data_IF_783310294617
#
_entry.id   IF_783310294617
#
_cell.length_a   1.000
_cell.length_b   1.000
_cell.length_c   1.000
_cell.angle_alpha   90.00
_cell.angle_beta   90.00
_cell.angle_gamma   90.00
#
_symmetry.space_group_name_H-M   'P 1'
#
loop_
_entity.id
_entity.type
_entity.pdbx_description
1 polymer ?
#
# COMPACT_ATOMS: atom_id res chain seq x y z
N UNK A 1 10.46 21.91 34.46
CA UNK A 1 8.98 21.73 33.95
C UNK A 1 9.15 20.69 33.38
N UNK A 2 8.77 19.66 33.79
CA UNK A 2 8.25 18.58 32.99
C UNK A 2 7.58 18.45 31.61
N UNK A 3 8.30 18.07 30.57
CA UNK A 3 7.47 17.82 29.18
C UNK A 3 6.02 17.14 29.34
N UNK A 4 5.37 18.17 29.16
CA UNK A 4 3.94 17.70 29.09
C UNK A 4 3.63 16.23 27.77
N UNK A 5 3.83 15.27 28.27
CA UNK A 5 3.64 14.28 27.22
C UNK A 5 2.23 14.41 26.76
N UNK A 6 1.66 14.28 25.48
CA UNK A 6 0.42 14.38 25.38
C UNK A 6 -0.21 12.86 25.43
N UNK A 7 -1.47 13.01 26.01
CA UNK A 7 -2.38 12.13 26.26
C UNK A 7 -2.03 10.41 24.89
N UNK A 8 -2.29 9.38 25.50
CA UNK A 8 -2.10 8.55 24.28
C UNK A 8 -3.64 8.73 23.27
N UNK A 9 -4.72 9.19 23.53
CA UNK A 9 -6.02 10.16 23.30
C UNK A 9 -5.55 11.27 21.90
N UNK A 10 -4.64 12.29 22.28
CA UNK A 10 -4.61 13.06 21.84
C UNK A 10 -3.26 12.43 20.62
N UNK A 11 -2.55 12.14 21.43
CA UNK A 11 -1.44 11.08 20.14
C UNK A 11 -2.08 10.37 18.96
N UNK A 12 -2.86 9.78 19.64
CA UNK A 12 -3.49 9.24 18.49
C UNK A 12 -4.32 9.76 17.41
N UNK A 13 -4.86 10.50 17.94
CA UNK A 13 -5.42 11.67 17.26
C UNK A 13 -4.83 12.14 16.29
N UNK A 14 -3.67 12.76 16.44
CA UNK A 14 -2.88 13.41 15.78
C UNK A 14 -2.21 12.81 14.71
N UNK A 15 -1.54 11.54 15.55
CA UNK A 15 -1.26 10.60 14.39
C UNK A 15 -2.05 9.64 12.99
N UNK A 16 -3.70 10.17 13.50
CA UNK A 16 -4.18 9.69 12.77
C UNK A 16 -5.25 10.78 11.48
N UNK A 17 -4.95 11.80 12.24
CA UNK A 17 -5.09 13.35 11.49
C UNK A 17 -3.62 13.02 10.15
N UNK A 18 -2.77 13.18 11.11
CA UNK A 18 -1.25 13.41 10.00
C UNK A 18 -1.21 12.30 9.07
N UNK A 19 -1.56 10.65 9.51
CA UNK A 19 -1.99 9.79 8.51
C UNK A 19 -2.54 10.10 7.50
N UNK A 20 -4.40 10.76 7.97
CA UNK A 20 -5.14 11.04 6.73
C UNK A 20 -4.82 12.17 5.93
N UNK A 21 -4.38 13.16 6.11
CA UNK A 21 -4.11 14.36 5.57
C UNK A 21 -2.35 13.48 4.48
N UNK A 22 -1.70 13.23 4.85
CA UNK A 22 -0.62 12.30 3.87
C UNK A 22 -1.09 11.01 3.37
N UNK A 23 -2.42 10.28 3.17
CA UNK A 23 -2.65 10.01 2.56
C UNK A 23 -3.75 10.47 1.23
N UNK A 24 -4.13 11.76 1.82
CA UNK A 24 -4.86 12.60 0.99
C UNK A 24 -3.82 13.10 -0.36
N UNK A 25 -3.23 13.48 0.22
CA UNK A 25 -1.94 14.18 -0.35
C UNK A 25 -1.49 13.51 -1.51
N UNK A 26 -1.53 11.95 -1.59
CA UNK A 26 -0.66 11.02 -1.99
C UNK A 26 -1.76 10.41 -2.98
N UNK A 27 -3.30 10.34 -2.59
CA UNK A 27 -4.59 9.59 -3.07
C UNK A 27 -4.24 9.77 -4.74
N UNK A 28 -3.94 11.23 -5.35
CA UNK A 28 -3.92 11.58 -6.94
C UNK A 28 -2.98 9.99 -7.43
N UNK A 29 -1.86 10.38 -7.14
CA UNK A 29 -0.59 9.82 -7.73
C UNK A 29 -1.09 8.17 -7.44
N UNK A 30 -1.65 7.58 -6.59
CA UNK A 30 -1.62 6.59 -5.72
C UNK A 30 -2.81 5.99 -6.91
N UNK A 31 -3.93 6.23 -6.95
CA UNK A 31 -4.70 6.13 -7.94
C UNK A 31 -4.48 5.93 -9.79
N UNK A 32 -3.62 6.81 -10.06
CA UNK A 32 -3.12 6.74 -11.25
C UNK A 32 -1.81 5.37 -11.61
N UNK A 33 -1.15 5.43 -10.39
CA UNK A 33 -0.74 3.58 -10.02
C UNK A 33 -1.43 2.85 -10.31
N UNK A 34 -2.57 2.68 -9.45
CA UNK A 34 -3.61 1.77 -9.48
C UNK A 34 -4.03 1.42 -11.02
N UNK A 35 -4.56 2.26 -11.24
CA UNK A 35 -5.02 2.38 -13.01
C UNK A 35 -4.18 1.92 -13.90
N UNK A 36 -3.28 2.29 -13.93
CA UNK A 36 -2.08 1.90 -14.90
C UNK A 36 -1.60 0.37 -14.56
N UNK A 37 -1.42 0.11 -13.32
CA UNK A 37 -1.49 -1.40 -12.65
C UNK A 37 -2.24 -2.66 -13.02
N UNK A 38 -3.67 -2.15 -12.99
CA UNK A 38 -4.61 -2.87 -13.33
C UNK A 38 -5.31 -2.72 -14.66
N UNK A 39 -4.41 -1.62 -15.15
CA UNK A 39 -5.65 -1.39 -16.88
C UNK A 39 -5.66 -2.72 -17.59
N UNK A 40 -5.00 -4.25 -17.16
CA UNK A 40 -5.53 -5.21 -18.56
C UNK A 40 -6.44 -5.78 -17.56
N UNK A 41 -7.03 -6.36 -16.81
CA UNK A 41 -7.97 -6.49 -15.83
C UNK A 41 -9.24 -5.78 -16.18
N UNK A 42 -9.16 -4.23 -15.99
CA UNK A 42 -10.11 -3.00 -16.11
C UNK A 42 -10.71 -3.62 -18.20
N UNK A 43 -9.53 -3.60 -18.79
CA UNK A 43 -9.70 -4.25 -20.48
C UNK A 43 -11.13 -5.07 -20.35
N UNK A 44 -10.27 -6.18 -19.80
CA UNK A 44 -11.18 -7.36 -19.54
C UNK A 44 -12.35 -7.49 -19.16
N UNK A 45 -12.55 -7.06 -18.08
CA UNK A 45 -13.63 -6.80 -17.56
C UNK A 45 -14.65 -5.82 -18.49
N UNK A 46 -14.35 -5.06 -19.30
CA UNK A 46 -14.94 -4.04 -20.09
C UNK A 46 -15.04 -2.75 -19.40
N UNK A 47 -14.45 -2.48 -18.65
CA UNK A 47 -14.53 -1.11 -17.64
C UNK A 47 -13.20 -0.02 -18.32
N UNK A 48 -12.35 -0.73 -19.23
CA UNK A 48 -11.61 0.22 -19.92
C UNK A 48 -11.37 0.49 -21.85
N UNK A 49 -11.58 0.85 -22.29
CA UNK A 49 -11.63 0.47 -23.66
C UNK A 49 -10.53 0.54 -24.39
N UNK A 50 -9.49 1.07 -23.91
CA UNK A 50 -7.84 1.01 -24.48
C UNK A 50 -6.63 1.51 -23.55
N UNK A 51 -5.90 0.77 -23.32
CA UNK A 51 -4.70 0.71 -22.28
C UNK A 51 -4.28 1.97 -22.42
N UNK A 52 -3.25 2.48 -21.35
CA UNK A 52 -3.25 3.98 -21.07
C UNK A 52 -1.49 3.47 -21.08
N UNK A 53 -1.17 4.68 -22.46
CA UNK A 53 0.32 4.52 -22.64
C UNK A 53 0.97 4.84 -21.69
N UNK A 54 0.57 5.68 -20.66
CA UNK A 54 1.98 6.25 -19.28
C UNK A 54 1.04 6.54 -18.16
N UNK A 55 1.60 6.70 -17.02
CA UNK A 55 1.36 7.81 -16.26
C UNK A 55 0.33 9.01 -16.40
N UNK A 56 1.55 9.39 -17.38
CA UNK A 56 0.84 11.04 -17.68
C UNK A 56 -0.73 11.21 -19.00
N UNK A 57 -0.69 10.02 -19.88
CA UNK A 57 -1.61 9.50 -20.38
C UNK A 57 -2.86 8.98 -19.61
N UNK A 58 -2.35 8.09 -18.83
CA UNK A 58 -3.72 7.80 -17.60
C UNK A 58 -3.94 9.07 -17.15
N UNK A 59 -3.58 10.48 -16.47
CA UNK A 59 -3.91 11.33 -15.82
C UNK A 59 -4.54 12.32 -16.76
N UNK A 60 -3.74 12.32 -17.44
CA UNK A 60 -4.47 13.44 -18.82
C UNK A 60 -6.56 12.93 -19.23
N UNK A 61 -6.43 11.53 -19.50
CA UNK A 61 -7.89 10.72 -19.54
C UNK A 61 -8.51 10.96 -18.50
N UNK A 62 -7.96 10.41 -17.76
CA UNK A 62 -8.86 10.94 -16.23
C UNK A 62 -9.22 11.98 -15.95
N UNK A 63 -8.30 13.35 -16.07
CA UNK A 63 -9.12 14.37 -15.76
C UNK A 63 -9.95 14.63 -16.56
N UNK A 64 -9.93 14.59 -17.80
CA UNK A 64 -10.68 14.85 -19.05
C UNK A 64 -11.80 14.05 -18.94
N UNK A 65 -12.16 13.24 -18.34
CA UNK A 65 -13.46 11.66 -18.66
C UNK A 65 -14.00 12.44 -16.95
N UNK A 66 -12.81 12.35 -16.36
CA UNK A 66 -14.05 12.46 -14.82
C UNK A 66 -14.14 13.53 -14.24
N UNK A 67 -12.99 14.17 -14.52
CA UNK A 67 -12.53 15.45 -13.86
C UNK A 67 -11.77 15.33 -12.70
N UNK A 68 -11.90 16.66 -11.60
CA UNK A 68 -10.52 16.23 -10.53
C UNK A 68 -10.68 15.58 -9.18
N UNK A 69 -11.80 15.39 -8.86
CA UNK A 69 -12.56 14.82 -7.59
C UNK A 69 -12.34 13.68 -7.32
N UNK A 70 -12.16 12.76 -8.65
CA UNK A 70 -12.48 11.09 -9.17
C UNK A 70 -10.69 10.72 -8.33
N UNK A 71 -9.60 11.60 -8.56
CA UNK A 71 -8.60 11.22 -8.40
C UNK A 71 -8.11 10.95 -6.66
N UNK A 72 -9.22 10.85 -5.93
CA UNK A 72 -9.79 10.37 -4.50
C UNK A 72 -10.25 9.38 -4.33
N UNK A 73 -10.96 8.66 -5.46
CA UNK A 73 -11.73 7.63 -5.76
C UNK A 73 -10.91 6.61 -4.58
N UNK A 74 -11.56 5.99 -3.45
CA UNK A 74 -11.33 5.05 -2.64
C UNK A 74 -10.09 5.43 -1.90
N UNK A 75 -10.60 6.90 -1.51
CA UNK A 75 -9.12 7.25 -0.18
C UNK A 75 -9.87 6.85 0.95
N UNK A 76 -11.19 7.26 1.27
CA UNK A 76 -11.77 6.64 2.25
C UNK A 76 -11.64 5.61 3.26
N UNK A 77 -11.45 4.60 2.42
CA UNK A 77 -10.72 3.15 2.96
C UNK A 77 -9.20 3.57 3.46
N UNK A 78 -8.41 4.04 2.42
CA UNK A 78 -6.83 4.67 3.16
C UNK A 78 -7.06 4.94 4.68
N UNK A 79 -7.96 6.15 4.63
CA UNK A 79 -8.27 6.97 5.82
C UNK A 79 -8.12 6.22 7.37
N UNK A 80 -9.68 5.49 6.59
CA UNK A 80 -10.19 4.46 7.61
C UNK A 80 -9.53 2.98 7.92
N UNK A 81 -8.51 2.67 7.16
CA UNK A 81 -7.31 1.80 7.32
C UNK A 81 -6.62 1.83 8.83
N UNK A 82 -6.27 3.26 8.33
CA UNK A 82 -4.93 3.76 9.50
C UNK A 82 -5.79 3.13 10.66
N UNK A 83 -6.76 3.46 11.58
CA UNK A 83 -7.28 3.43 12.74
C UNK A 83 -7.24 1.71 13.37
N UNK A 84 -7.54 0.90 12.50
CA UNK A 84 -7.73 -0.75 13.01
C UNK A 84 -6.43 -0.88 12.84
N UNK A 85 -5.54 -0.48 11.75
CA UNK A 85 -4.24 -0.92 11.74
C UNK A 85 -3.31 -0.56 12.98
N UNK A 86 -3.51 0.53 13.35
CA UNK A 86 -3.26 0.85 14.85
C UNK A 86 -3.51 0.68 15.79
N UNK A 87 -4.38 0.46 16.09
CA UNK A 87 -5.37 -0.43 17.02
C UNK A 87 -4.72 -1.66 17.54
N UNK A 88 -4.63 -2.78 16.14
CA UNK A 88 -3.75 -3.80 16.46
C UNK A 88 -2.05 -3.75 16.55
N UNK A 89 -1.91 -3.15 15.87
CA UNK A 89 -0.43 -2.61 16.30
C UNK A 89 -0.60 -2.37 17.94
N UNK A 90 -0.75 -1.43 18.70
CA UNK A 90 -1.24 -1.16 20.10
C UNK A 90 -1.52 -2.66 20.74
N UNK A 91 -2.23 -3.99 20.22
CA UNK A 91 -2.64 -4.70 21.10
C UNK A 91 -1.64 -5.62 20.68
N UNK A 92 -1.09 -5.95 19.58
CA UNK A 92 -0.04 -7.26 19.12
C UNK A 92 1.54 -7.38 18.96
N UNK A 93 1.98 -5.67 18.41
CA UNK A 93 3.34 -5.07 18.20
C UNK A 93 4.20 -5.70 19.62
N UNK A 94 4.62 -5.54 20.81
CA UNK A 94 4.99 -6.11 21.89
C UNK A 94 4.81 -7.50 21.97
N UNK A 95 3.87 -7.80 22.41
CA UNK A 95 4.02 -9.41 22.35
C UNK A 95 4.27 -10.51 20.36
N UNK A 96 4.29 -9.72 19.67
CA UNK A 96 4.96 -10.57 18.31
C UNK A 96 6.72 -9.54 18.65
N UNK A 97 6.84 -8.43 18.98
CA UNK A 97 8.01 -8.53 19.20
C UNK A 97 8.98 -9.44 19.75
N UNK A 98 8.44 -9.50 21.16
CA UNK A 98 8.81 -10.35 22.51
C UNK A 98 9.17 -11.77 21.95
N UNK A 99 8.02 -12.42 20.90
CA UNK A 99 8.08 -13.80 20.67
C UNK A 99 9.29 -13.84 19.47
N UNK A 100 9.60 -12.87 18.86
CA UNK A 100 10.61 -13.56 17.81
C UNK A 100 11.89 -12.29 18.73
N UNK A 101 12.22 -12.39 19.93
CA UNK A 101 13.05 -10.93 19.80
C UNK A 101 14.30 -11.55 19.76
N UNK A 102 15.39 -10.99 19.60
CA UNK A 102 16.83 -11.44 18.80
C UNK A 102 17.37 -11.14 19.49
N UNK A 103 17.98 -11.89 20.37
CA UNK A 103 19.50 -12.17 21.27
C UNK A 103 20.64 -11.51 20.65
N UNK A 104 21.42 -10.79 21.30
CA UNK A 104 22.87 -10.17 20.75
C UNK A 104 23.83 -11.13 20.42
N UNK A 105 23.67 -12.43 20.95
CA UNK A 105 24.36 -13.55 20.68
C UNK A 105 24.18 -14.15 19.66
N UNK A 106 22.60 -14.01 18.71
CA UNK A 106 22.32 -14.64 17.87
C UNK A 106 23.49 -14.45 16.25
N UNK A 107 23.50 -14.96 15.70
CA UNK A 107 24.30 -14.95 13.96
C UNK A 107 23.53 -13.85 13.54
N UNK A 108 23.77 -13.49 12.49
CA UNK A 108 23.45 -12.02 11.65
C UNK A 108 21.97 -13.08 10.95
N UNK A 109 21.79 -14.18 10.47
CA UNK A 109 21.05 -15.12 9.80
C UNK A 109 19.99 -15.23 10.42
N UNK A 110 20.45 -15.27 11.89
CA UNK A 110 18.94 -15.80 12.80
C UNK A 110 18.52 -14.22 13.14
N UNK A 111 19.11 -13.15 13.52
CA UNK A 111 18.55 -11.95 13.48
C UNK A 111 17.52 -11.58 12.50
N UNK A 112 18.33 -11.73 11.19
CA UNK A 112 17.40 -11.45 9.71
C UNK A 112 16.10 -12.19 9.94
N UNK A 113 16.35 -13.70 10.24
CA UNK A 113 15.14 -14.62 10.26
C UNK A 113 13.78 -14.05 10.92
N UNK A 114 14.31 -13.87 11.99
CA UNK A 114 13.74 -13.59 13.37
C UNK A 114 12.72 -12.07 13.03
N UNK A 115 13.71 -11.30 12.56
CA UNK A 115 13.09 -9.62 12.12
C UNK A 115 12.08 -9.78 10.98
N UNK A 116 12.32 -11.14 9.73
CA UNK A 116 11.61 -11.48 8.90
C UNK A 116 9.70 -11.82 9.27
N UNK A 117 10.15 -13.14 10.46
CA UNK A 117 9.12 -13.93 11.03
C UNK A 117 8.21 -12.97 11.52
N UNK A 118 8.82 -12.15 12.42
CA UNK A 118 8.10 -10.88 13.09
C UNK A 118 7.14 -10.31 12.29
N UNK A 119 8.04 -10.10 11.90
CA UNK A 119 6.99 -8.81 10.79
C UNK A 119 6.32 -9.13 9.91
N UNK A 120 6.63 -10.45 9.26
CA UNK A 120 5.40 -11.63 8.63
C UNK A 120 4.25 -12.18 9.05
N UNK A 121 4.37 -12.25 10.48
CA UNK A 121 3.52 -12.54 11.57
C UNK A 121 2.50 -11.41 11.69
N UNK A 122 3.19 -10.82 11.96
CA UNK A 122 2.03 -8.79 12.47
C UNK A 122 1.33 -8.29 11.44
N UNK A 123 2.39 -8.39 10.33
CA UNK A 123 1.59 -8.07 8.60
C UNK A 123 0.52 -8.73 8.64
N UNK A 124 0.74 -10.18 8.45
CA UNK A 124 -0.38 -11.05 8.15
C UNK A 124 -1.57 -10.85 9.08
N UNK A 125 -1.15 -11.09 10.77
CA UNK A 125 -2.34 -10.64 11.56
C UNK A 125 -3.07 -9.41 11.27
N UNK A 126 -2.36 -8.23 10.58
CA UNK A 126 -3.21 -7.17 10.52
C UNK A 126 -4.00 -7.58 9.39
N UNK A 127 -3.43 -7.96 8.25
CA UNK A 127 -4.22 -7.96 6.85
C UNK A 127 -5.89 -9.06 7.22
N UNK A 128 -5.45 -9.57 8.27
CA UNK A 128 -6.85 -10.14 8.64
C UNK A 128 -8.09 -9.67 8.95
N UNK A 129 -7.66 -8.35 9.28
CA UNK A 129 -8.65 -7.59 9.80
C UNK A 129 -8.89 -6.54 8.74
N UNK A 130 -7.79 -6.21 8.11
CA UNK A 130 -7.72 -4.81 7.34
C UNK A 130 -7.58 -5.06 5.97
N UNK A 131 -7.80 -6.09 4.81
CA UNK A 131 -7.50 -6.54 3.93
C UNK A 131 -8.78 -6.16 3.02
N UNK A 132 -9.86 -6.26 3.50
CA UNK A 132 -11.26 -6.05 2.92
C UNK A 132 -10.98 -4.84 2.38
N UNK A 133 -10.54 -3.75 3.39
CA UNK A 133 -10.42 -2.20 2.99
C UNK A 133 -9.41 -2.00 2.19
N UNK A 134 -8.19 -3.00 1.92
CA UNK A 134 -7.12 -2.76 1.12
C UNK A 134 -8.30 -3.15 -0.46
N UNK A 135 -8.61 -3.92 -0.43
CA UNK A 135 -9.88 -4.88 -1.89
C UNK A 135 -10.49 -3.77 -1.92
N UNK A 136 -11.30 -3.46 -0.98
CA UNK A 136 -12.13 -1.67 -1.33
C UNK A 136 -11.88 -0.31 -2.13
N UNK A 137 -10.88 -0.34 -1.75
CA UNK A 137 -9.77 0.91 -2.17
C UNK A 137 -9.38 0.57 -3.38
N UNK A 138 -9.07 -0.63 -4.00
CA UNK A 138 -8.35 -1.20 -4.73
C UNK A 138 -9.65 -1.36 -5.85
N UNK A 139 -10.43 -1.61 -5.81
CA UNK A 139 -11.93 -1.62 -6.31
C UNK A 139 -12.67 -0.40 -6.74
N UNK A 140 -12.79 0.21 -6.07
CA UNK A 140 -13.25 2.06 -6.22
C UNK A 140 -11.89 2.86 -7.34
N UNK A 141 -10.81 2.65 -6.99
CA UNK A 141 -9.59 3.27 -7.77
C UNK A 141 -9.67 2.91 -9.00
N UNK A 142 -10.03 1.66 -9.31
CA UNK A 142 -10.04 1.21 -10.66
C UNK A 142 -11.35 1.23 -11.10
N UNK A 143 -12.53 1.42 -10.67
CA UNK A 143 -13.38 1.92 -10.97
C UNK A 143 -13.65 3.46 -11.82
N UNK A 144 -12.99 2.77 -13.25
CA UNK A 144 -13.41 4.75 -14.26
C UNK A 144 -14.70 4.36 -14.70
N UNK A 145 -14.80 6.12 -15.04
CA UNK A 145 -16.04 6.25 -15.97
C UNK A 145 -15.66 5.95 -17.66
N UNK A 146 -14.44 5.49 -18.03
CA UNK A 146 -13.93 5.54 -19.44
C UNK A 146 -14.25 4.85 -20.24
N UNK A 147 -15.04 3.48 -20.30
CA UNK A 147 -16.06 2.92 -21.11
C UNK A 147 -17.54 3.30 -21.68
N UNK A 148 -17.58 3.35 -23.09
CA UNK A 148 -18.87 2.97 -23.65
C UNK A 148 -19.47 1.92 -23.02
N UNK A 149 -19.18 0.88 -22.86
CA UNK A 149 -20.10 -0.47 -22.60
C UNK A 149 -20.81 -0.46 -21.59
N UNK A 150 -20.66 0.53 -20.43
CA UNK A 150 -21.33 0.58 -19.21
C UNK A 150 -21.72 1.76 -19.69
N UNK A 151 -22.07 2.42 -20.31
CA UNK A 151 -22.96 3.87 -21.12
C UNK A 151 -21.74 4.77 -19.98
N UNK A 152 -20.74 4.86 -19.79
CA UNK A 152 -20.08 6.15 -18.54
C UNK A 152 -20.16 5.88 -17.38
N UNK A 153 -21.01 4.47 -16.50
CA UNK A 153 -21.58 4.58 -15.24
C UNK A 153 -20.28 3.73 -14.70
N UNK A 154 -20.30 4.12 -13.17
CA UNK A 154 -19.65 3.83 -12.54
C UNK A 154 -19.79 2.15 -12.01
N UNK A 155 -19.08 1.33 -11.44
CA UNK A 155 -19.34 -0.14 -10.97
C UNK A 155 -19.73 -0.21 -9.47
N UNK A 156 -19.51 0.98 -8.52
CA UNK A 156 -19.77 1.16 -7.86
C UNK A 156 -19.92 2.72 -7.10
N UNK A 157 -21.06 2.69 -5.86
CA UNK A 157 -21.30 4.30 -5.94
C UNK A 157 -20.50 4.65 -4.42
N UNK A 158 -20.02 3.15 -3.82
CA UNK A 158 -18.71 3.75 -2.80
C UNK A 158 -18.48 2.79 -2.02
N UNK A 159 -17.47 2.74 -1.01
CA UNK A 159 -17.24 1.79 0.41
C UNK A 159 -18.09 0.96 0.41
N UNK A 160 -19.31 1.08 0.99
CA UNK A 160 -20.34 0.06 1.42
C UNK A 160 -21.56 -0.54 0.62
N UNK A 161 -20.77 -0.14 -1.22
CA UNK A 161 -21.36 -0.82 -1.97
C UNK A 161 -20.63 -1.90 -2.79
N UNK A 162 -19.44 -1.60 -2.85
CA UNK A 162 -18.48 -2.66 -3.13
C UNK A 162 -18.59 -3.79 -2.24
N UNK A 163 -18.43 -3.84 -0.86
CA UNK A 163 -18.51 -4.96 0.42
C UNK A 163 -19.86 -5.44 0.24
N UNK A 164 -21.18 -4.80 -0.19
CA UNK A 164 -22.51 -5.55 -0.47
C UNK A 164 -22.53 -5.75 -1.84
N UNK A 165 -21.94 -5.70 -2.96
CA UNK A 165 -21.98 -6.26 -4.44
C UNK A 165 -20.99 -8.30 -4.22
N UNK A 166 -19.59 -7.39 -3.48
CA UNK A 166 -18.91 -8.23 -3.66
C UNK A 166 -19.30 -9.66 -2.81
N UNK A 167 -19.95 -9.23 -1.57
CA UNK A 167 -20.70 -10.57 -0.59
C UNK A 167 -21.57 -10.95 -1.41
N UNK A 168 -22.71 -10.15 -2.24
CA UNK A 168 -23.47 -11.19 -2.73
C UNK A 168 -23.02 -11.68 -3.82
N UNK A 169 -21.61 -11.38 -4.65
CA UNK A 169 -21.29 -12.29 -5.86
C UNK A 169 -20.54 -13.65 -5.12
N UNK A 170 -19.37 -13.50 -4.28
CA UNK A 170 -18.13 -14.09 -4.22
C UNK A 170 -18.16 -14.46 -2.77
N UNK A 171 -19.29 -14.42 -1.76
CA UNK A 171 -19.11 -14.33 -0.54
C UNK A 171 -17.83 -13.24 0.48
N UNK A 172 -17.44 -13.95 1.42
CA UNK A 172 -15.93 -13.25 2.01
C UNK A 172 -14.80 -13.79 1.61
N UNK A 173 -15.20 -14.51 0.59
CA UNK A 173 -13.26 -14.90 -0.29
C UNK A 173 -13.55 -14.12 -0.88
N UNK A 174 -14.45 -13.27 -1.52
CA UNK A 174 -14.35 -12.17 -2.27
C UNK A 174 -13.71 -11.21 -2.36
N UNK A 175 -13.73 -10.95 -0.70
CA UNK A 175 -13.12 -9.69 -0.06
C UNK A 175 -11.47 -9.92 0.04
N UNK A 176 -11.30 -11.48 0.24
CA UNK A 176 -10.03 -11.83 0.66
C UNK A 176 -9.21 -12.44 -0.71
N UNK A 177 -9.82 -12.12 -1.55
CA UNK A 177 -8.71 -12.63 -2.99
C UNK A 177 -7.82 -11.87 -3.16
N UNK A 178 -6.26 -12.78 -2.69
CA UNK A 178 -4.85 -12.26 -2.78
C UNK A 178 -4.05 -12.24 -1.25
N UNK A 179 -5.21 -12.90 -0.63
CA UNK A 179 -4.78 -12.60 0.58
C UNK A 179 -3.28 -13.39 1.46
N UNK A 180 -2.94 -14.64 0.50
CA UNK A 180 -2.09 -15.37 0.36
C UNK A 180 -0.69 -14.65 -0.33
N UNK A 181 -0.72 -14.16 -1.31
CA UNK A 181 0.34 -13.31 -2.24
C UNK A 181 0.67 -12.64 -1.52
N UNK A 182 -0.47 -11.73 -0.64
CA UNK A 182 0.31 -10.23 0.02
C UNK A 182 1.11 -10.99 1.65
N UNK A 183 0.83 -11.38 1.82
CA UNK A 183 1.72 -12.38 2.52
C UNK A 183 3.26 -12.37 2.15
N UNK A 184 3.32 -13.18 1.50
CA UNK A 184 4.70 -13.53 0.62
C UNK A 184 5.00 -11.74 0.38
N UNK A 185 4.28 -11.36 -0.07
CA UNK A 185 4.91 -9.55 -0.23
C UNK A 185 5.89 -9.12 0.93
N UNK A 186 4.86 -8.98 1.47
CA UNK A 186 5.34 -8.24 3.04
C UNK A 186 6.77 -8.85 3.64
N UNK A 187 6.85 -10.50 3.08
CA UNK A 187 7.70 -11.33 3.91
C UNK A 187 9.07 -10.75 2.73
N UNK A 188 8.69 -11.14 1.69
CA UNK A 188 9.99 -10.54 0.41
C UNK A 188 10.27 -9.13 1.01
N UNK A 189 9.31 -8.20 0.78
CA UNK A 189 9.98 -6.74 1.10
C UNK A 189 10.05 -6.43 1.86
N UNK A 190 10.26 -7.12 2.96
CA UNK A 190 10.51 -6.94 4.65
C UNK A 190 12.35 -7.60 4.88
N UNK A 191 12.22 -8.37 3.75
CA UNK A 191 13.67 -9.26 4.08
C UNK A 191 14.82 -8.48 2.81
N UNK A 192 14.02 -8.35 1.82
CA UNK A 192 14.82 -7.18 0.73
C UNK A 192 15.32 -5.67 1.95
N UNK A 193 14.34 -5.28 2.36
CA UNK A 193 14.41 -4.19 3.41
C UNK A 193 15.49 -4.39 3.96
N UNK A 194 14.81 -5.46 5.36
CA UNK A 194 16.13 -5.38 6.09
C UNK A 194 17.55 -5.85 5.72
N UNK A 195 17.59 -6.84 4.62
CA UNK A 195 18.75 -7.27 3.81
C UNK A 195 19.77 -6.36 3.28
N UNK A 196 18.74 -4.95 2.53
CA UNK A 196 19.49 -4.24 2.35
C UNK A 196 20.09 -3.10 3.41
N UNK A 197 19.57 -3.01 3.95
CA UNK A 197 19.81 -1.89 5.29
C UNK A 197 20.76 -2.08 5.86
N UNK A 198 20.84 -3.56 6.63
CA UNK A 198 21.87 -4.26 7.61
C UNK A 198 23.05 -4.34 6.79
N UNK A 199 23.44 -4.49 5.28
CA UNK A 199 24.35 -4.16 4.64
C UNK A 199 25.07 -2.61 4.11
N UNK A 200 24.50 -2.19 3.63
CA UNK A 200 24.71 -0.90 3.11
C UNK A 200 24.74 0.00 4.12
N UNK A 201 24.00 -0.02 5.72
CA UNK A 201 24.44 1.14 6.30
C UNK A 201 25.90 0.79 7.17
N UNK A 202 26.23 -0.11 7.81
CA UNK A 202 27.92 -0.55 7.44
C UNK A 202 28.59 -0.12 6.75
N UNK A 203 28.45 -0.28 5.36
CA UNK A 203 29.44 0.22 4.56
C UNK A 203 29.35 2.09 3.97
N UNK A 204 27.96 2.27 4.24
CA UNK A 204 27.95 3.25 3.49
C UNK A 204 27.84 4.74 4.46
N UNK A 205 27.51 4.22 5.90
CA UNK A 205 27.45 5.36 6.47
C UNK A 205 28.31 5.35 8.09
N UNK A 206 28.59 4.44 8.44
CA UNK A 206 29.40 3.83 9.37
C UNK A 206 28.75 4.57 11.25
N UNK A 207 29.66 3.99 12.20
CA UNK A 207 28.84 4.50 13.29
C UNK A 207 28.36 6.18 14.02
N UNK A 208 28.83 7.43 13.00
CA UNK A 208 28.92 8.76 12.70
C UNK A 208 27.82 8.91 11.56
N UNK A 209 27.01 8.73 11.34
CA UNK A 209 25.65 8.44 10.33
C UNK A 209 24.80 9.63 10.81
N UNK A 210 24.98 11.03 10.29
CA UNK A 210 23.92 12.39 9.75
C UNK A 210 22.66 11.31 9.68
N UNK A 211 21.39 12.17 10.48
CA UNK A 211 20.02 12.20 10.22
C UNK A 211 19.88 11.77 8.62
N UNK A 212 20.31 12.96 7.68
CA UNK A 212 20.15 13.33 6.17
C UNK A 212 20.51 11.88 5.55
N UNK A 213 21.77 11.29 5.59
CA UNK A 213 22.37 10.31 5.26
C UNK A 213 21.60 8.91 5.69
N UNK A 214 21.00 9.04 7.16
CA UNK A 214 20.11 8.17 7.36
C UNK A 214 18.83 7.58 6.48
N UNK A 215 18.53 9.38 6.42
CA UNK A 215 17.06 9.19 5.12
C UNK A 215 17.52 8.61 3.86
N UNK A 216 18.29 9.45 3.54
CA UNK A 216 18.81 8.84 1.80
C UNK A 216 18.91 7.33 1.81
N UNK A 217 19.61 6.58 2.75
CA UNK A 217 19.42 5.64 2.67
C UNK A 217 18.44 5.09 2.72
N UNK A 218 18.12 4.95 3.95
CA UNK A 218 16.26 4.42 4.33
C UNK A 218 15.10 4.53 2.56
N UNK A 219 15.42 5.73 2.45
CA UNK A 219 14.49 5.63 0.99
C UNK A 219 15.00 5.05 -0.03
N UNK A 220 16.02 4.96 -0.28
CA UNK A 220 16.86 4.08 -1.31
C UNK A 220 16.59 2.35 -1.16
N UNK A 221 16.87 2.23 0.47
CA UNK A 221 16.64 0.75 0.76
C UNK A 221 14.83 0.93 0.49
N UNK A 222 14.00 1.08 0.79
CA UNK A 222 13.06 1.38 0.62
C UNK A 222 12.20 1.09 -0.93
N UNK A 223 12.67 2.24 -2.09
CA UNK A 223 12.58 1.63 -3.30
C UNK A 223 12.96 0.58 -3.96
N UNK A 224 14.09 0.19 -3.55
CA UNK A 224 15.07 -0.82 -4.32
C UNK A 224 13.94 -2.67 -3.64
N UNK A 225 13.35 -2.29 -2.63
CA UNK A 225 12.55 -3.04 -1.80
C UNK A 225 11.20 -3.31 -2.47
N UNK A 226 10.79 -1.94 -2.96
CA UNK A 226 9.34 -1.96 -3.54
C UNK A 226 9.36 -2.34 -4.85
N UNK A 227 10.48 -2.36 -5.37
CA UNK A 227 10.86 -2.68 -6.86
C UNK A 227 10.60 -4.21 -6.94
N UNK A 228 11.97 -4.74 -5.91
CA UNK A 228 11.36 -6.37 -6.01
C UNK A 228 10.36 -6.75 -5.74
N UNK A 229 9.81 -6.51 -4.97
CA UNK A 229 8.56 -7.31 -4.23
C UNK A 229 7.11 -6.35 -5.33
N UNK A 230 7.45 -5.65 -5.82
CA UNK A 230 6.47 -5.25 -7.31
C UNK A 230 5.64 -6.12 -8.15
N UNK A 231 6.24 -7.19 -8.76
CA UNK A 231 5.46 -8.11 -9.02
C UNK A 231 4.23 -8.86 -8.12
N UNK A 232 4.33 -9.30 -7.34
CA UNK A 232 3.63 -9.39 -6.12
C UNK A 232 2.86 -8.76 -5.62
N UNK A 233 2.86 -7.59 -5.77
CA UNK A 233 1.78 -6.64 -5.55
C UNK A 233 0.90 -6.54 -6.77
N UNK A 234 1.46 -6.26 -8.04
CA UNK A 234 0.77 -6.77 -9.37
C UNK A 234 -0.15 -7.80 -9.15
N UNK A 235 -0.30 -8.83 -8.56
CA UNK A 235 -0.39 -10.28 -8.58
C UNK A 235 -1.42 -10.29 -7.52
N UNK A 236 -1.29 -9.16 -6.74
CA UNK A 236 -2.26 -9.35 -5.61
C UNK A 236 -3.55 -8.25 -6.41
N UNK A 237 -3.18 -7.23 -6.54
CA UNK A 237 -4.23 -6.17 -7.17
C UNK A 237 -5.07 -7.05 -8.35
N UNK A 238 -4.56 -7.39 -9.24
CA UNK A 238 -5.47 -8.05 -10.35
C UNK A 238 -6.11 -9.21 -9.77
N UNK A 239 -5.45 -10.17 -8.93
CA UNK A 239 -6.05 -10.97 -8.56
C UNK A 239 -7.42 -10.75 -7.64
N UNK A 240 -7.34 -9.21 -6.83
CA UNK A 240 -8.46 -8.62 -5.81
C UNK A 240 -9.63 -8.30 -7.06
N UNK A 241 -9.23 -7.96 -8.46
CA UNK A 241 -10.09 -7.29 -9.84
C UNK A 241 -11.00 -8.57 -10.26
N UNK A 242 -10.81 -9.75 -10.32
CA UNK A 242 -11.32 -10.52 -10.69
C UNK A 242 -12.63 -10.90 -9.48
N UNK A 243 -12.67 -10.26 -8.37
CA UNK A 243 -14.05 -10.89 -7.35
C UNK A 243 -15.12 -10.10 -8.48
N UNK A 244 -16.44 -10.89 -8.37
CA UNK A 244 -17.61 -10.70 -8.93
C UNK A 244 -17.64 -10.70 -10.37
N UNK A 245 -15.96 -10.88 -10.96
CA UNK A 245 -16.03 -11.35 -12.77
C UNK A 245 -16.77 -12.62 -12.93
N UNK A 246 -16.97 -13.43 -14.09
CA UNK A 246 -17.11 -14.12 -14.31
C UNK A 246 -15.90 -15.46 -14.32
N UNK A 247 -15.04 -14.93 -14.73
CA UNK A 247 -13.49 -15.47 -15.03
C UNK A 247 -12.47 -15.05 -14.04
N UNK A 248 -12.00 -16.04 -13.46
CA UNK A 248 -11.23 -15.69 -11.83
C UNK A 248 -9.88 -16.54 -12.02
N UNK A 249 -8.87 -15.88 -11.50
CA UNK A 249 -7.28 -17.05 -11.18
C UNK A 249 -7.87 -17.90 -10.05
N UNK A 250 -7.07 -18.93 -10.40
CA UNK A 250 -7.12 -20.22 -9.93
C UNK A 250 -6.67 -20.34 -8.63
N UNK A 251 -5.46 -18.79 -8.53
CA UNK A 251 -4.51 -18.72 -7.43
C UNK A 251 -3.50 -17.51 -7.82
N UNK A 252 -2.55 -17.22 -7.01
CA UNK A 252 -1.30 -16.65 -7.62
C UNK A 252 -0.28 -17.23 -8.59
N UNK A 253 -0.51 -18.06 -8.61
CA UNK A 253 0.58 -18.55 -9.58
C UNK A 253 0.22 -18.94 -10.84
N UNK A 254 -1.67 -19.16 -10.86
CA UNK A 254 -2.25 -19.21 -12.22
C UNK A 254 -2.15 -17.84 -12.57
N UNK A 255 -2.68 -16.94 -11.89
CA UNK A 255 -2.96 -14.93 -12.10
C UNK A 255 -1.41 -14.85 -12.47
N UNK A 256 0.17 -15.33 -11.87
CA UNK A 256 1.44 -14.97 -12.81
C UNK A 256 1.38 -15.69 -13.88
N UNK A 257 1.20 -16.75 -14.39
CA UNK A 257 1.79 -17.70 -15.39
C UNK A 257 1.07 -16.79 -16.45
N UNK A 258 -0.08 -16.51 -16.19
CA UNK A 258 -1.60 -15.96 -17.11
C UNK A 258 -0.90 -14.90 -17.66
N UNK A 259 -0.49 -13.79 -16.77
CA UNK A 259 -0.29 -12.37 -16.79
C UNK A 259 1.14 -12.66 -17.97
N UNK A 260 1.76 -13.21 -17.41
CA UNK A 260 3.39 -13.31 -17.82
C UNK A 260 3.68 -14.05 -20.08
N UNK A 261 2.68 -15.04 -20.11
CA UNK A 261 2.13 -15.20 -20.99
C UNK A 261 1.07 -14.47 -22.05
N UNK A 262 0.20 -14.24 -21.42
CA UNK A 262 -0.80 -13.24 -21.97
C UNK A 262 0.07 -11.63 -22.57
N UNK A 263 0.58 -11.79 -21.60
CA UNK A 263 1.22 -9.91 -21.44
C UNK A 263 2.30 -8.91 -21.11
N UNK A 264 3.45 -10.58 -20.78
CA UNK A 264 4.93 -9.91 -21.03
C UNK A 264 5.09 -10.02 -19.36
N UNK A 265 6.36 -9.85 -18.92
CA UNK A 265 6.74 -10.07 -17.71
C UNK A 265 6.81 -7.93 -16.89
N UNK A 266 7.00 -7.52 -17.99
CA UNK A 266 7.03 -6.00 -17.65
C UNK A 266 5.76 -5.51 -17.33
N UNK A 267 4.29 -6.65 -17.55
CA UNK A 267 2.98 -6.04 -17.28
C UNK A 267 2.92 -6.03 -15.88
N UNK A 268 3.84 -6.93 -15.23
CA UNK A 268 4.17 -6.75 -13.60
C UNK A 268 4.15 -5.71 -12.82
N UNK A 269 5.22 -5.11 -13.83
CA UNK A 269 6.40 -3.38 -13.25
C UNK A 269 5.52 -2.44 -13.87
N UNK A 270 3.91 -2.25 -14.11
CA UNK A 270 3.10 -1.58 -14.43
C UNK A 270 2.52 -0.56 -13.41
N UNK A 271 3.29 0.28 -13.36
CA UNK A 271 2.56 1.61 -12.36
C UNK A 271 3.98 1.77 -11.38
N UNK A 272 4.88 1.18 -11.42
CA UNK A 272 6.15 1.37 -10.38
C UNK A 272 6.38 2.12 -10.06
N UNK A 273 7.02 3.04 -11.39
CA UNK A 273 7.67 4.69 -11.41
C UNK A 273 6.46 5.66 -10.80
N UNK A 274 5.23 5.12 -10.86
CA UNK A 274 3.87 6.34 -10.11
C UNK A 274 4.36 5.76 -8.54
N UNK A 275 4.55 4.18 -8.29
CA UNK A 275 4.45 3.84 -7.05
C UNK A 275 5.95 4.50 -6.43
N UNK A 276 6.67 4.60 -7.15
CA UNK A 276 8.33 5.57 -6.42
C UNK A 276 7.47 6.77 -6.02
N UNK A 277 7.21 7.62 -7.29
CA UNK A 277 6.62 9.13 -6.87
C UNK A 277 5.54 9.30 -5.67
N UNK A 278 4.64 7.94 -5.03
CA UNK A 278 3.80 8.50 -4.34
C UNK A 278 5.04 7.98 -2.90
N UNK A 279 5.89 7.55 -3.04
CA UNK A 279 6.59 7.12 -1.81
C UNK A 279 7.42 8.55 -2.04
N UNK A 280 7.92 9.57 -2.37
CA UNK A 280 8.16 10.54 -2.28
C UNK A 280 6.97 11.55 -1.44
N UNK A 281 5.92 11.54 -2.25
CA UNK A 281 4.89 12.54 -1.89
C UNK A 281 4.25 11.76 -0.45
N UNK A 282 4.77 10.76 -0.17
CA UNK A 282 4.41 10.44 1.37
C UNK A 282 5.18 10.81 2.37
N UNK A 283 6.38 10.90 1.92
CA UNK A 283 7.65 11.23 3.20
C UNK A 283 7.26 12.60 2.88
N UNK A 284 7.80 13.10 2.19
CA UNK A 284 7.73 14.91 1.94
C UNK A 284 6.30 15.33 3.10
N UNK A 285 5.03 14.78 2.88
CA UNK A 285 3.93 15.10 3.45
C UNK A 285 4.37 14.69 5.30
N UNK A 286 4.69 13.68 5.32
CA UNK A 286 4.74 13.32 6.86
C UNK A 286 6.03 14.16 7.41
N UNK A 287 7.48 14.22 6.90
CA UNK A 287 8.03 15.44 7.05
C UNK A 287 7.48 16.54 7.48
N UNK A 288 6.96 17.53 6.75
CA UNK A 288 6.14 18.50 7.12
C UNK A 288 5.29 18.16 8.36
N UNK A 289 4.64 17.36 8.12
CA UNK A 289 3.55 17.06 9.59
C UNK A 289 4.35 17.05 10.67
N UNK A 290 5.61 16.63 10.50
CA UNK A 290 6.18 16.25 11.65
C UNK A 290 6.64 17.98 12.60
N UNK A 291 7.34 18.57 11.47
CA UNK A 291 7.65 19.63 11.32
C UNK A 291 5.93 20.81 12.01
N UNK A 292 5.54 20.35 11.45
CA UNK A 292 3.64 20.99 12.26
C UNK A 292 3.86 20.92 13.72
N UNK A 293 3.37 19.22 13.86
CA UNK A 293 3.54 18.71 15.13
C UNK A 293 4.70 19.26 16.06
N UNK A 294 5.90 19.39 16.17
CA UNK A 294 6.81 20.22 16.60
C UNK A 294 6.44 21.39 17.23
N UNK A 295 5.69 22.38 15.74
CA UNK A 295 6.01 23.73 16.28
C UNK A 295 5.05 23.81 17.56
N UNK A 296 3.48 23.12 16.99
CA UNK A 296 1.96 22.98 17.62
C UNK A 296 2.61 23.30 19.05
N UNK A 297 3.59 22.02 19.55
CA UNK A 297 3.44 21.44 20.78
C UNK A 297 4.74 22.57 21.13
N UNK A 298 5.22 23.67 20.98
CA UNK A 298 6.00 24.46 21.08
C UNK A 298 5.34 25.80 21.57
N UNK A 299 4.25 26.10 20.97
CA UNK A 299 3.41 26.98 21.25
C UNK A 299 2.62 26.08 22.16
N UNK A 300 2.06 25.08 22.67
CA UNK A 300 1.13 24.76 23.79
C UNK A 300 1.86 24.97 25.03
N UNK A 301 3.50 24.84 24.86
CA UNK A 301 4.33 24.94 25.79
C UNK A 301 4.75 26.08 26.12
N UNK A 302 4.43 27.42 26.20
CA UNK A 302 4.44 28.59 25.85
C UNK A 302 3.11 29.03 27.05
#
# INVERSE_FOLDING_TARGET
MGKQQLSFIENFGLSGIAAGVSKTAAAPIERVKLLVQNQDEMIKSGRLAKPYNGVIDCTVRTFKTEGILPFWRGNLANVIRYFPTQALNFAFKDQIKAAFKASNQDSHAVKFSKNIASGGVAGAMSLCFVYSLDYARTRLANDSKGCAKSGGQRQFNGLIDVYKKTLKSDGIVGLYRGFVISCVGIVVYRGCYFGFYDTLKPIMLGDDANVFMSFVLGYFVTITSGIISYPIDTIRRRMMMTSGEAVKYKGSIDCAKTVIQSEGFMSLMKGAGANILRGVAGAGVLAGFDAFKQAYIRMKNQ
#
